data_IF_876196066021
#
_entry.id   IF_876196066021
#
_cell.length_a   1.000
_cell.length_b   1.000
_cell.length_c   1.000
_cell.angle_alpha   90.00
_cell.angle_beta   90.00
_cell.angle_gamma   90.00
#
_symmetry.space_group_name_H-M   'P 1'
#
loop_
_entity.id
_entity.type
_entity.pdbx_description
1 polymer ?
#
# COMPACT_ATOMS: atom_id res chain seq x y z
N UNK A 1 -38.55 -32.04 -7.68
CA UNK A 1 -38.33 -30.67 -7.89
C UNK A 1 -37.75 -30.00 -6.78
N UNK A 2 -36.36 -30.00 -6.33
CA UNK A 2 -36.30 -29.58 -4.99
C UNK A 2 -34.31 -29.84 -4.53
N UNK A 3 -34.02 -28.76 -5.95
CA UNK A 3 -32.37 -28.77 -5.88
C UNK A 3 -32.06 -27.53 -6.21
N UNK A 4 -32.98 -26.86 -6.88
CA UNK A 4 -32.05 -25.33 -7.20
C UNK A 4 -32.44 -24.19 -6.61
N UNK A 5 -32.69 -24.69 -5.26
CA UNK A 5 -33.16 -23.17 -4.42
C UNK A 5 -31.71 -23.50 -3.42
N UNK A 6 -31.27 -24.98 -3.04
CA UNK A 6 -29.58 -25.27 -2.23
C UNK A 6 -28.91 -24.51 -3.10
N UNK A 7 -28.47 -24.41 -4.09
CA UNK A 7 -27.26 -24.07 -5.37
C UNK A 7 -27.45 -22.41 -5.41
N UNK A 8 -28.62 -21.88 -5.14
CA UNK A 8 -28.86 -20.15 -5.14
C UNK A 8 -28.19 -19.49 -4.19
N UNK A 9 -28.62 -20.57 -2.64
CA UNK A 9 -28.28 -20.16 -1.29
C UNK A 9 -27.05 -19.78 -1.16
N UNK A 10 -26.39 -21.68 -1.68
CA UNK A 10 -24.38 -21.57 -1.71
C UNK A 10 -23.96 -20.43 -2.69
N UNK A 11 -24.24 -20.28 -3.75
CA UNK A 11 -23.93 -19.13 -4.58
C UNK A 11 -24.18 -17.99 -4.03
N UNK A 12 -24.95 -17.42 -3.14
CA UNK A 12 -24.80 -15.89 -2.59
C UNK A 12 -24.24 -16.27 -1.57
N UNK A 13 -24.28 -17.07 -0.51
CA UNK A 13 -23.46 -17.07 0.41
C UNK A 13 -21.61 -17.88 0.22
N UNK A 14 -21.17 -17.91 -0.90
CA UNK A 14 -20.07 -18.13 -1.90
C UNK A 14 -19.34 -16.36 -1.79
N UNK A 15 -20.66 -15.81 -2.77
CA UNK A 15 -20.19 -14.15 -3.36
C UNK A 15 -20.03 -13.18 -1.92
N UNK A 16 -20.62 -13.66 -0.98
CA UNK A 16 -21.01 -12.83 0.30
C UNK A 16 -19.92 -13.21 1.46
N UNK A 17 -19.25 -14.24 1.22
CA UNK A 17 -17.88 -14.63 2.06
C UNK A 17 -16.74 -14.21 1.12
N UNK A 18 -16.91 -14.21 -0.14
CA UNK A 18 -15.56 -13.59 -1.06
C UNK A 18 -15.47 -12.10 -0.52
N UNK A 19 -16.87 -11.44 -0.50
CA UNK A 19 -17.10 -9.42 -0.76
C UNK A 19 -16.47 -9.44 1.03
N UNK A 20 -16.77 -10.20 1.89
CA UNK A 20 -16.81 -10.49 3.36
C UNK A 20 -15.04 -10.27 3.38
N UNK A 21 -14.35 -11.06 2.85
CA UNK A 21 -13.10 -11.76 2.80
C UNK A 21 -12.16 -10.40 2.23
N UNK A 22 -12.41 -9.87 0.79
CA UNK A 22 -12.08 -9.18 0.38
C UNK A 22 -12.00 -7.66 1.06
N UNK A 23 -12.93 -7.49 1.58
CA UNK A 23 -13.24 -6.08 2.34
C UNK A 23 -12.36 -6.48 3.39
N UNK A 24 -12.71 -6.58 4.56
CA UNK A 24 -11.31 -6.91 5.30
C UNK A 24 -9.98 -6.90 5.12
N UNK A 25 -9.60 -7.25 3.43
CA UNK A 25 -8.31 -7.75 3.30
C UNK A 25 -7.79 -5.84 3.31
N UNK A 26 -8.71 -5.32 2.57
CA UNK A 26 -8.36 -3.90 1.60
C UNK A 26 -8.35 -3.05 3.62
N UNK A 27 -8.43 -3.39 4.00
CA UNK A 27 -8.52 -2.83 5.96
C UNK A 27 -7.32 -3.19 6.46
N UNK A 28 -6.57 -4.17 6.33
CA UNK A 28 -5.47 -4.46 6.68
C UNK A 28 -4.32 -4.27 5.98
N UNK A 29 -4.13 -3.65 4.11
CA UNK A 29 -3.19 -3.42 4.07
C UNK A 29 -2.76 -2.48 4.32
N UNK A 30 -1.68 -2.20 4.31
CA UNK A 30 -0.49 -1.26 5.17
C UNK A 30 -0.90 -0.06 3.93
N UNK A 31 -1.22 1.49 3.57
CA UNK A 31 -1.10 2.60 3.30
C UNK A 31 0.00 2.17 1.89
N UNK A 32 -0.08 2.62 1.29
CA UNK A 32 0.82 2.29 -0.21
C UNK A 32 1.67 3.94 -0.08
N UNK A 33 2.49 3.80 0.52
CA UNK A 33 3.87 4.97 0.43
C UNK A 33 4.21 5.12 -0.41
N UNK A 34 4.36 6.42 -0.99
CA UNK A 34 5.58 7.37 -2.23
C UNK A 34 6.92 7.35 -1.26
N UNK A 35 7.92 7.30 -2.23
CA UNK A 35 9.03 7.36 -1.84
C UNK A 35 9.21 9.17 -1.74
N UNK A 36 10.00 9.30 -0.67
CA UNK A 36 9.96 10.78 -0.07
C UNK A 36 11.15 11.43 -1.13
N UNK A 37 11.07 12.48 -1.15
CA UNK A 37 12.03 13.67 -1.91
C UNK A 37 11.86 15.10 -1.12
N UNK A 38 12.98 14.82 -0.23
CA UNK A 38 13.22 16.09 0.96
C UNK A 38 14.12 16.62 0.63
N UNK A 39 14.42 18.16 0.34
CA UNK A 39 14.98 19.25 -0.08
C UNK A 39 16.24 19.22 1.19
N UNK A 40 17.82 19.16 0.63
CA UNK A 40 18.72 19.14 1.79
C UNK A 40 19.37 21.17 1.73
N UNK A 41 18.72 21.72 2.63
CA UNK A 41 19.49 23.15 2.43
C UNK A 41 20.25 23.55 3.18
N UNK A 42 21.26 22.99 4.13
CA UNK A 42 22.28 22.81 4.78
C UNK A 42 22.98 21.15 3.98
N UNK A 43 24.36 21.71 3.28
CA UNK A 43 25.09 20.80 2.66
C UNK A 43 26.31 21.31 2.58
N UNK A 44 26.66 22.46 3.04
CA UNK A 44 28.25 22.95 2.82
C UNK A 44 27.83 23.89 2.35
N UNK A 45 29.33 24.83 1.94
CA UNK A 45 29.37 25.87 1.19
C UNK A 45 28.70 25.60 -0.42
N UNK A 46 27.95 26.62 -1.15
CA UNK A 46 27.80 26.62 -2.00
C UNK A 46 27.53 27.94 -2.34
N UNK A 47 28.19 28.05 -3.12
CA UNK A 47 28.34 29.97 -3.66
C UNK A 47 27.92 29.89 -4.86
N UNK A 48 27.69 28.77 -5.72
CA UNK A 48 26.62 29.24 -6.71
C UNK A 48 25.40 28.66 -7.17
N UNK A 49 25.01 28.57 -5.41
CA UNK A 49 23.04 28.36 -5.41
C UNK A 49 22.70 27.37 -5.95
N UNK A 50 23.74 26.22 -5.92
CA UNK A 50 22.65 24.56 -5.91
C UNK A 50 21.59 24.29 -4.90
N UNK A 51 20.42 23.34 -5.79
CA UNK A 51 19.60 22.92 -5.09
C UNK A 51 19.74 21.09 -4.74
N UNK A 52 19.94 21.01 -3.67
CA UNK A 52 20.20 19.20 -3.10
C UNK A 52 18.54 18.92 -2.84
N UNK A 53 18.61 17.78 -3.56
CA UNK A 53 17.26 16.81 -2.97
C UNK A 53 17.62 15.51 -2.45
N UNK A 54 17.09 14.74 -1.38
CA UNK A 54 17.33 13.66 -1.20
C UNK A 54 16.04 12.58 -1.56
N UNK A 55 16.44 11.51 -2.19
CA UNK A 55 15.61 10.69 -2.67
C UNK A 55 15.32 9.66 -1.48
N UNK A 56 14.49 9.10 -1.37
CA UNK A 56 14.47 7.51 0.03
C UNK A 56 13.62 6.19 -1.15
N UNK A 57 13.61 5.32 -1.65
CA UNK A 57 12.48 4.60 -1.60
C UNK A 57 12.09 4.30 -0.47
N UNK A 58 10.68 3.61 -0.29
CA UNK A 58 9.90 2.73 0.78
C UNK A 58 10.86 1.23 0.92
N UNK A 59 11.84 1.14 -0.18
CA UNK A 59 12.27 -0.24 1.05
C UNK A 59 13.37 -0.74 1.32
N UNK A 60 13.97 0.72 1.89
CA UNK A 60 14.73 1.28 1.84
C UNK A 60 15.02 0.91 3.58
N UNK A 61 16.00 0.12 3.98
CA UNK A 61 16.88 -0.58 5.17
C UNK A 61 17.07 0.91 6.17
N UNK A 62 16.05 0.79 7.05
CA UNK A 62 16.87 2.14 8.66
C UNK A 62 17.94 1.20 9.25
N UNK A 63 19.20 1.90 9.00
CA UNK A 63 20.36 1.06 9.65
C UNK A 63 21.22 -0.50 8.98
N UNK A 64 21.40 -0.35 7.70
CA UNK A 64 21.58 -1.98 7.08
C UNK A 64 22.50 -2.39 7.94
N UNK A 65 23.12 -3.79 8.18
CA UNK A 65 24.02 -4.25 9.44
C UNK A 65 25.24 -4.08 8.46
#
# INVERSE_FOLDING_TARGET
MFRSRSLKSRLLGAVLAVGAAAGLSLQAAPPAAAASLTQITSFGNNPTGLQMYLYVPNNVKANPP
#
